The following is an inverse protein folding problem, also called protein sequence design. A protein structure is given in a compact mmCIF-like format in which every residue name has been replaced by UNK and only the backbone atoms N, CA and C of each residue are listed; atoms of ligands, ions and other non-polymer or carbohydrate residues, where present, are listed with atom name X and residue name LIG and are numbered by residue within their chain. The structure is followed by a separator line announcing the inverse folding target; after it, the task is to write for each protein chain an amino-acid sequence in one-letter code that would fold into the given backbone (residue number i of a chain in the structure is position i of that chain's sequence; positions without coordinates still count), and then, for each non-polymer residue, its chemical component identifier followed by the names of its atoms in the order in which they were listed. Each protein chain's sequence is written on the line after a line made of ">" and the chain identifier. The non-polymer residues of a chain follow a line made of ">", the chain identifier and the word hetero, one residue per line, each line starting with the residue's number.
data_IF_516637397173
#
_entry.id   IF_516637397173
#
_cell.length_a   1.000
_cell.length_b   1.000
_cell.length_c   1.000
_cell.angle_alpha   90.00
_cell.angle_beta   90.00
_cell.angle_gamma   90.00
#
_symmetry.space_group_name_H-M   'P 1'
#
loop_
_entity.id
_entity.type
_entity.pdbx_description
1 polymer ?
#
# COMPACT_ATOMS: atom_id res chain seq x y z
N UNK A 1 10.03 16.92 -11.66
CA UNK A 1 9.54 17.04 -10.47
C UNK A 1 7.91 16.02 -10.83
N UNK A 2 7.61 15.35 -11.39
CA UNK A 2 6.63 14.46 -11.52
C UNK A 2 6.20 12.92 -11.64
N UNK A 3 5.74 12.73 -9.95
CA UNK A 3 5.51 11.43 -9.91
C UNK A 3 3.59 11.75 -9.79
N UNK A 4 3.21 12.76 -10.51
CA UNK A 4 1.74 13.26 -10.80
C UNK A 4 1.25 12.17 -11.69
N UNK A 5 1.20 11.19 -11.59
CA UNK A 5 0.87 10.03 -12.72
C UNK A 5 0.27 8.89 -12.26
N UNK A 6 0.31 8.68 -10.12
CA UNK A 6 -0.50 7.70 -9.81
C UNK A 6 -1.75 7.92 -10.11
N UNK A 7 -2.26 6.69 -10.71
CA UNK A 7 -3.62 6.82 -11.11
C UNK A 7 -4.82 7.06 -9.88
N UNK A 8 -5.44 7.70 -9.77
CA UNK A 8 -6.89 7.73 -8.77
C UNK A 8 -7.13 6.73 -8.51
N UNK A 9 -7.18 5.41 -8.98
CA UNK A 9 -7.30 3.89 -8.79
C UNK A 9 -6.79 2.84 -8.36
N UNK A 10 -5.58 3.34 -7.70
CA UNK A 10 -4.30 2.71 -7.50
C UNK A 10 -4.79 2.13 -6.12
N UNK A 11 -5.23 0.72 -5.78
CA UNK A 11 -5.45 0.08 -4.78
C UNK A 11 -4.80 0.18 -3.19
N UNK A 12 -3.35 -0.30 -4.03
CA UNK A 12 -1.66 0.07 -2.75
C UNK A 12 -1.47 1.28 -2.68
N UNK A 13 -1.81 2.28 -3.39
CA UNK A 13 -1.36 3.26 -3.19
C UNK A 13 -2.20 3.43 -2.19
N UNK A 14 -3.59 3.53 -1.85
CA UNK A 14 -4.69 4.05 -0.89
C UNK A 14 -4.00 3.13 0.08
N UNK A 15 -3.76 2.04 0.52
CA UNK A 15 -3.12 1.30 1.74
C UNK A 15 -1.55 2.51 1.67
N UNK A 16 -0.80 2.58 1.14
CA UNK A 16 -0.12 3.41 1.40
C UNK A 16 -0.15 4.62 2.13
N UNK A 17 -0.99 5.64 1.29
CA UNK A 17 -1.23 6.50 2.16
C UNK A 17 -2.48 6.51 3.37
N UNK A 18 -2.71 5.08 3.70
CA UNK A 18 -3.56 5.04 5.16
C UNK A 18 -5.13 5.16 5.10
N UNK A 19 -5.93 5.29 3.45
CA UNK A 19 -6.69 5.38 3.46
C UNK A 19 -7.84 4.15 3.47
N UNK A 20 -6.85 3.11 3.54
CA UNK A 20 -7.46 1.80 3.31
C UNK A 20 -6.52 1.24 4.21
N UNK A 21 -7.55 0.26 5.47
CA UNK A 21 -6.53 -0.23 6.46
C UNK A 21 -6.32 -1.82 5.85
N UNK A 22 -4.83 -1.86 6.10
CA UNK A 22 -4.25 -3.25 6.70
C UNK A 22 -3.17 -3.56 7.73
N UNK A 23 -3.43 -4.64 7.54
CA UNK A 23 -2.91 -5.23 8.84
C UNK A 23 -1.10 -5.08 8.44
N UNK A 24 -0.34 -4.36 8.40
CA UNK A 24 1.16 -4.35 8.41
C UNK A 24 1.70 -4.60 9.43
N UNK A 25 3.02 -5.28 9.01
CA UNK A 25 3.78 -5.90 9.68
C UNK A 25 4.97 -5.70 10.10
N UNK A 26 5.63 -5.21 8.58
CA UNK A 26 6.51 -3.72 8.85
C UNK A 26 6.74 -2.64 8.07
N UNK A 27 7.33 -1.81 8.36
CA UNK A 27 7.23 -0.52 7.82
C UNK A 27 8.85 0.21 7.23
N UNK A 28 9.09 0.88 6.41
CA UNK A 28 10.53 1.50 6.28
C UNK A 28 10.29 2.53 5.23
N UNK A 29 11.20 3.11 5.42
CA UNK A 29 11.69 4.45 4.33
C UNK A 29 11.04 4.43 2.95
N UNK A 30 10.84 3.23 2.52
CA UNK A 30 10.70 2.81 1.00
C UNK A 30 9.58 1.72 0.85
N UNK A 31 9.72 0.81 1.84
CA UNK A 31 8.64 -0.22 1.86
C UNK A 31 7.75 -0.42 2.93
N UNK A 32 6.25 -1.11 2.71
CA UNK A 32 5.46 -1.42 3.45
C UNK A 32 5.09 -2.49 2.62
N UNK A 33 5.23 -3.50 3.80
CA UNK A 33 4.60 -4.81 4.31
C UNK A 33 3.16 -5.28 4.92
N UNK A 34 2.69 -5.62 4.59
CA UNK A 34 1.43 -6.12 4.86
C UNK A 34 0.89 -7.37 4.81
N UNK A 35 -0.34 -8.15 5.73
CA UNK A 35 -0.34 -9.10 5.32
C UNK A 35 -1.83 -9.39 4.38
N UNK A 36 -1.67 -10.48 3.27
CA UNK A 36 -2.71 -10.66 2.69
C UNK A 36 -3.80 -11.02 2.71
N UNK A 37 -5.12 -10.18 2.67
CA UNK A 37 -6.45 -11.15 2.62
C UNK A 37 -6.77 -11.87 3.14
N UNK A 38 -6.44 -12.99 1.67
CA UNK A 38 -6.80 -14.22 1.23
C UNK A 38 -5.51 -14.83 0.74
N UNK A 39 -5.06 -14.80 2.34
CA UNK A 39 -3.86 -15.85 1.57
C UNK A 39 -3.94 -17.32 0.73
N UNK A 40 -2.72 -17.46 -0.10
CA UNK A 40 -2.66 -18.93 -0.51
C UNK A 40 -1.75 -18.73 -0.62
N UNK A 41 -0.96 -20.28 0.68
CA UNK A 41 0.18 -20.65 0.74
C UNK A 41 -0.20 -21.91 0.98
#
# INVERSE_FOLDING_TARGET
>A
MRWALVTADCLFCRIVAGEIPAKTVYESDTTLAFRDINPKA
#
